data_IF_284242068094
#
_entry.id   IF_284242068094
#
_cell.length_a   1.000
_cell.length_b   1.000
_cell.length_c   1.000
_cell.angle_alpha   90.00
_cell.angle_beta   90.00
_cell.angle_gamma   90.00
#
_symmetry.space_group_name_H-M   'P 1'
#
loop_
_entity.id
_entity.type
_entity.pdbx_description
1 polymer ?
#
# COMPACT_ATOMS: atom_id res chain seq x y z
N UNK A 1 -18.05 -13.94 -18.69
CA UNK A 1 -19.07 -13.08 -18.88
C UNK A 1 -19.17 -11.63 -18.19
N UNK A 2 -19.71 -10.79 -18.84
CA UNK A 2 -19.77 -9.16 -17.91
C UNK A 2 -21.21 -9.36 -17.45
N UNK A 3 -21.42 -9.07 -16.33
CA UNK A 3 -22.62 -7.96 -16.13
C UNK A 3 -22.69 -7.18 -15.14
N UNK A 4 -24.16 -5.95 -15.60
CA UNK A 4 -24.36 -5.03 -14.95
C UNK A 4 -24.97 -5.26 -13.66
N UNK A 5 -24.50 -4.62 -13.01
CA UNK A 5 -25.23 -4.76 -11.54
C UNK A 5 -25.46 -3.44 -11.19
N UNK A 6 -27.03 -3.14 -10.96
CA UNK A 6 -27.51 -2.11 -9.94
C UNK A 6 -26.85 -1.90 -8.48
N UNK A 7 -26.34 -1.25 -7.64
CA UNK A 7 -26.70 -1.27 -6.34
C UNK A 7 -27.90 -0.93 -5.87
N UNK A 8 -27.88 -0.64 -4.30
CA UNK A 8 -28.84 -0.30 -3.47
C UNK A 8 -29.35 1.23 -4.06
N UNK A 9 -27.36 2.17 -4.05
CA UNK A 9 -27.16 3.69 -4.38
C UNK A 9 -27.68 3.66 -5.66
N UNK A 10 -27.89 3.03 -6.83
CA UNK A 10 -28.52 3.54 -8.14
C UNK A 10 -27.02 3.06 -8.87
N UNK A 11 -26.08 2.97 -8.92
CA UNK A 11 -24.74 3.09 -8.97
C UNK A 11 -24.44 1.59 -10.12
N UNK A 12 -24.11 1.96 -10.77
CA UNK A 12 -23.88 0.62 -11.85
C UNK A 12 -22.57 -0.16 -11.67
N UNK A 13 -22.32 -1.08 -11.80
CA UNK A 13 -21.05 -1.94 -11.14
C UNK A 13 -20.87 -3.01 -12.14
N UNK A 14 -20.01 -3.28 -12.65
CA UNK A 14 -19.16 -4.73 -13.12
C UNK A 14 -19.15 -5.66 -12.51
N UNK A 15 -19.84 -6.69 -12.93
CA UNK A 15 -19.50 -8.07 -12.68
C UNK A 15 -19.27 -9.15 -13.80
N UNK A 16 -17.70 -9.73 -13.05
CA UNK A 16 -17.05 -10.58 -14.22
C UNK A 16 -17.51 -11.86 -13.29
N UNK A 17 -17.42 -12.90 -14.30
CA UNK A 17 -17.37 -13.87 -14.12
C UNK A 17 -16.43 -15.48 -14.57
N UNK A 18 -16.10 -16.13 -14.86
CA UNK A 18 -15.36 -17.36 -15.39
C UNK A 18 -16.83 -18.74 -15.46
N UNK A 19 -17.16 -19.09 -16.75
CA UNK A 19 -17.97 -20.13 -16.64
C UNK A 19 -17.76 -20.90 -17.84
N UNK A 20 -17.74 -22.47 -17.36
CA UNK A 20 -18.45 -23.53 -18.31
C UNK A 20 -18.10 -23.24 -19.50
N UNK A 21 -18.22 -24.67 -20.48
CA UNK A 21 -19.13 -24.71 -22.23
C UNK A 21 -20.55 -24.63 -22.05
N UNK A 22 -20.88 -25.54 -20.71
CA UNK A 22 -22.00 -25.79 -20.39
C UNK A 22 -22.87 -23.98 -20.11
N UNK A 23 -22.15 -23.02 -19.49
CA UNK A 23 -23.05 -22.03 -18.75
C UNK A 23 -22.87 -21.46 -17.18
N UNK A 24 -22.42 -22.69 -16.57
CA UNK A 24 -22.12 -22.73 -15.10
C UNK A 24 -20.90 -21.98 -14.47
N UNK A 25 -21.16 -20.84 -14.04
CA UNK A 25 -20.22 -19.88 -13.14
C UNK A 25 -19.22 -20.72 -12.43
N UNK A 26 -17.99 -20.44 -12.54
CA UNK A 26 -16.75 -21.37 -12.24
C UNK A 26 -15.98 -20.45 -10.98
N UNK A 27 -16.20 -19.22 -11.33
CA UNK A 27 -15.43 -18.45 -10.64
C UNK A 27 -16.29 -16.64 -11.10
N UNK A 28 -16.07 -16.21 -9.71
CA UNK A 28 -16.57 -14.56 -10.13
C UNK A 28 -15.69 -13.85 -9.04
N UNK A 29 -14.87 -13.07 -10.29
CA UNK A 29 -14.47 -12.38 -10.10
C UNK A 29 -14.78 -11.28 -8.59
N UNK A 30 -13.63 -11.06 -8.18
CA UNK A 30 -13.97 -9.38 -7.09
C UNK A 30 -13.88 -7.94 -7.51
N UNK A 31 -14.56 -7.56 -7.02
CA UNK A 31 -14.33 -6.35 -7.71
C UNK A 31 -13.39 -5.42 -7.68
N UNK A 32 -12.78 -4.22 -8.68
CA UNK A 32 -11.81 -3.67 -8.44
C UNK A 32 -11.80 -2.75 -7.54
N UNK A 33 -10.63 -2.91 -6.62
CA UNK A 33 -11.21 -1.33 -5.86
C UNK A 33 -10.98 -0.45 -6.08
N UNK A 34 -10.29 0.45 -7.27
CA UNK A 34 -10.09 1.30 -8.25
C UNK A 34 -11.42 1.94 -8.33
N UNK A 35 -12.16 1.13 -9.26
CA UNK A 35 -13.09 1.78 -9.82
C UNK A 35 -14.53 1.69 -8.87
N UNK A 36 -14.10 0.89 -7.38
CA UNK A 36 -15.10 0.89 -6.82
C UNK A 36 -16.32 1.96 -6.49
N UNK A 37 -15.77 3.00 -6.68
CA UNK A 37 -16.66 4.72 -6.31
C UNK A 37 -17.34 5.00 -7.93
N UNK A 38 -16.86 4.15 -8.56
CA UNK A 38 -17.19 4.50 -10.12
C UNK A 38 -18.42 4.06 -10.89
N UNK A 39 -19.18 5.42 -11.31
CA UNK A 39 -20.29 3.92 -12.27
C UNK A 39 -19.62 3.65 -13.83
N UNK A 40 -20.45 1.75 -13.40
CA UNK A 40 -19.75 1.28 -14.70
C UNK A 40 -20.70 1.77 -16.32
N UNK A 41 -20.18 2.08 -17.06
CA UNK A 41 -20.53 1.94 -18.37
C UNK A 41 -20.57 0.73 -19.61
N UNK A 42 -19.52 0.52 -20.44
CA UNK A 42 -18.80 -0.94 -20.64
C UNK A 42 -18.07 -1.37 -21.22
N UNK A 43 -17.86 -2.63 -21.32
CA UNK A 43 -16.60 -3.45 -21.40
C UNK A 43 -16.10 -2.71 -22.57
N UNK A 44 -14.83 -2.28 -22.54
CA UNK A 44 -14.00 -2.14 -24.13
C UNK A 44 -13.68 -3.18 -24.26
N UNK A 45 -12.91 -4.15 -23.50
CA UNK A 45 -11.64 -5.63 -23.78
C UNK A 45 -11.61 -6.71 -23.02
N UNK A 46 -11.91 -7.51 -23.34
CA UNK A 46 -11.16 -8.49 -22.07
C UNK A 46 -10.34 -9.28 -22.87
N UNK A 47 -9.23 -9.53 -21.92
CA UNK A 47 -7.88 -10.70 -22.26
C UNK A 47 -7.30 -11.51 -21.50
N UNK A 48 -7.41 -12.62 -22.07
CA UNK A 48 -6.51 -13.74 -20.84
C UNK A 48 -4.80 -13.79 -21.68
N UNK A 49 -3.77 -13.26 -20.83
CA UNK A 49 -2.33 -13.31 -20.95
C UNK A 49 -2.05 -13.17 -19.89
N UNK A 50 -0.84 -14.21 -20.26
CA UNK A 50 0.28 -14.06 -18.54
C UNK A 50 1.33 -12.91 -18.65
N UNK A 51 0.63 -11.88 -17.71
CA UNK A 51 1.53 -10.60 -17.56
C UNK A 51 2.77 -10.66 -16.83
N UNK A 52 2.59 -11.41 -15.83
CA UNK A 52 3.75 -11.33 -14.48
C UNK A 52 4.76 -12.52 -14.95
N UNK A 53 4.58 -13.34 -15.67
CA UNK A 53 5.71 -14.48 -16.63
C UNK A 53 5.44 -16.10 -15.65
N UNK A 54 5.07 -15.50 -14.99
CA UNK A 54 4.71 -17.13 -14.42
C UNK A 54 4.17 -18.52 -15.01
N UNK A 55 3.48 -18.63 -16.62
CA UNK A 55 3.05 -19.12 -17.36
C UNK A 55 1.87 -19.81 -16.78
N UNK A 56 0.93 -19.17 -16.47
CA UNK A 56 0.04 -19.07 -15.74
C UNK A 56 -1.03 -17.68 -16.94
N UNK A 57 -2.06 -17.86 -16.97
CA UNK A 57 -2.76 -16.66 -17.68
C UNK A 57 -3.93 -15.85 -16.56
N UNK A 58 -3.33 -14.76 -16.68
CA UNK A 58 -4.16 -13.38 -16.12
C UNK A 58 -5.56 -13.12 -16.99
N UNK A 59 -5.92 -12.19 -16.41
CA UNK A 59 -7.24 -11.86 -16.81
C UNK A 59 -7.13 -10.04 -16.97
N UNK A 60 -7.32 -9.33 -17.79
CA UNK A 60 -7.43 -8.38 -18.20
C UNK A 60 -8.79 -7.75 -18.66
N UNK A 61 -9.16 -6.90 -18.09
CA UNK A 61 -10.50 -5.80 -18.44
C UNK A 61 -10.00 -4.73 -18.78
N UNK A 62 -10.77 -4.40 -19.95
CA UNK A 62 -10.65 -2.62 -19.97
C UNK A 62 -12.38 -2.13 -20.39
N UNK A 63 -12.46 -1.34 -18.94
CA UNK A 63 -13.95 -0.92 -19.34
C UNK A 63 -14.05 0.54 -18.37
N UNK A 64 -14.97 1.25 -19.72
CA UNK A 64 -15.06 2.13 -19.42
C UNK A 64 -16.41 3.73 -18.32
N UNK A 65 -15.82 3.81 -17.12
CA UNK A 65 -16.28 4.40 -16.02
C UNK A 65 -16.88 6.35 -16.19
N UNK A 66 -18.04 6.13 -15.40
CA UNK A 66 -17.98 7.78 -15.02
C UNK A 66 -16.94 8.08 -13.41
N UNK A 67 -16.77 8.68 -13.34
CA UNK A 67 -16.24 8.92 -11.95
C UNK A 67 -17.01 10.38 -11.52
N UNK A 68 -17.72 9.92 -10.12
CA UNK A 68 -18.60 10.96 -9.45
C UNK A 68 -20.00 10.61 -9.33
N UNK A 69 -20.82 11.24 -7.64
CA UNK A 69 -21.67 11.01 -7.58
C UNK A 69 -22.75 11.91 -8.45
N UNK A 70 -23.54 11.86 -9.23
CA UNK A 70 -23.84 13.03 -9.87
C UNK A 70 -24.05 12.40 -11.83
N UNK A 71 -25.69 12.59 -11.59
CA UNK A 71 -26.08 12.73 -13.18
C UNK A 71 -25.84 14.23 -14.11
N UNK A 72 -24.94 14.06 -14.14
CA UNK A 72 -24.40 15.30 -14.95
C UNK A 72 -22.80 15.09 -15.39
N UNK A 73 -22.67 15.12 -17.10
CA UNK A 73 -21.67 15.55 -17.70
C UNK A 73 -20.01 15.34 -17.82
N UNK A 74 -19.98 13.88 -16.44
CA UNK A 74 -18.33 13.55 -16.66
C UNK A 74 -18.13 12.31 -17.46
N UNK A 75 -17.03 12.85 -18.80
CA UNK A 75 -16.68 11.74 -19.61
C UNK A 75 -16.11 10.56 -19.55
N UNK A 76 -16.55 9.58 -19.89
CA UNK A 76 -16.22 8.27 -19.65
C UNK A 76 -14.73 7.95 -19.19
N UNK A 77 -14.06 7.74 -18.83
CA UNK A 77 -12.44 7.29 -17.98
C UNK A 77 -12.50 5.56 -18.51
N UNK A 78 -11.70 5.34 -19.09
CA UNK A 78 -11.47 3.63 -19.85
C UNK A 78 -10.14 3.76 -18.25
N UNK A 79 -10.89 2.65 -17.80
CA UNK A 79 -9.99 2.19 -16.48
C UNK A 79 -9.58 0.35 -17.27
N UNK A 80 -8.40 0.04 -16.56
CA UNK A 80 -7.91 -1.30 -16.66
C UNK A 80 -8.49 -2.13 -15.02
N UNK A 81 -8.45 -3.17 -15.04
CA UNK A 81 -8.76 -4.27 -13.82
C UNK A 81 -7.77 -5.53 -14.27
N UNK A 82 -6.64 -6.11 -13.39
CA UNK A 82 -6.03 -6.79 -13.68
C UNK A 82 -6.15 -8.08 -12.88
N UNK A 83 -6.58 -9.01 -13.16
CA UNK A 83 -6.82 -10.03 -11.93
C UNK A 83 -5.59 -11.28 -13.18
N UNK A 84 -4.68 -10.78 -11.30
CA UNK A 84 -3.43 -12.31 -11.85
C UNK A 84 -3.70 -13.50 -11.72
N UNK A 85 -3.82 -14.67 -12.20
CA UNK A 85 -3.78 -15.82 -11.52
C UNK A 85 -2.89 -16.39 -10.06
N UNK A 86 -3.45 -17.06 -8.99
CA UNK A 86 -2.71 -17.28 -8.22
C UNK A 86 -3.38 -18.31 -8.06
N UNK A 87 -2.94 -19.69 -8.00
CA UNK A 87 -3.50 -20.65 -8.04
C UNK A 87 -4.73 -21.18 -8.39
N UNK A 88 -5.90 -21.29 -7.81
CA UNK A 88 -7.19 -21.79 -8.15
C UNK A 88 -7.78 -20.46 -7.83
N UNK A 89 -7.56 -19.36 -7.95
CA UNK A 89 -8.13 -17.96 -7.59
C UNK A 89 -7.15 -16.53 -8.03
N UNK A 90 -7.81 -15.71 -8.30
CA UNK A 90 -7.46 -14.55 -8.97
C UNK A 90 -7.12 -13.33 -8.60
N UNK A 91 -6.21 -12.90 -7.90
CA UNK A 91 -6.02 -11.41 -7.73
C UNK A 91 -5.47 -10.34 -8.17
N UNK A 92 -6.38 -8.97 -7.67
CA UNK A 92 -6.23 -7.64 -8.18
C UNK A 92 -5.21 -7.39 -7.53
N UNK A 93 -4.87 -6.40 -7.68
CA UNK A 93 -3.17 -5.84 -6.88
C UNK A 93 -4.21 -4.32 -6.94
N UNK A 94 -4.19 -3.74 -5.68
CA UNK A 94 -4.89 -2.32 -5.86
C UNK A 94 -3.85 -0.95 -6.48
N UNK A 95 -2.55 -1.44 -6.01
CA UNK A 95 -1.24 -0.77 -6.44
C UNK A 95 -1.37 -0.33 -7.98
N UNK A 96 -0.80 -1.72 -8.67
CA UNK A 96 -0.77 -2.05 -9.84
C UNK A 96 -2.32 -1.32 -10.82
N UNK A 97 -3.25 -1.68 -10.16
CA UNK A 97 -4.47 -0.86 -11.14
C UNK A 97 -3.89 0.33 -10.85
N UNK A 98 -3.21 1.14 -10.31
CA UNK A 98 -3.79 1.89 -9.22
C UNK A 98 -2.45 2.82 -10.70
N UNK A 99 -1.56 2.83 -10.71
CA UNK A 99 -0.30 2.89 -11.58
C UNK A 99 -0.70 2.63 -12.86
N UNK A 100 -1.41 1.50 -13.53
CA UNK A 100 -1.64 1.35 -14.77
C UNK A 100 -2.62 2.25 -14.75
N UNK A 101 -4.09 2.73 -13.80
CA UNK A 101 -4.83 3.93 -14.13
C UNK A 101 -3.95 5.47 -14.59
N UNK A 102 -2.65 5.36 -13.47
CA UNK A 102 -2.74 6.97 -13.45
C UNK A 102 -1.66 7.29 -14.42
N UNK A 103 -0.98 5.80 -14.99
CA UNK A 103 -0.19 6.45 -16.25
C UNK A 103 -0.79 6.98 -17.35
N UNK A 104 -2.29 6.87 -17.52
CA UNK A 104 -3.13 7.92 -18.24
C UNK A 104 -3.41 7.45 -19.80
N UNK A 105 -2.15 6.47 -20.41
CA UNK A 105 -1.79 5.96 -21.41
C UNK A 105 -2.26 4.34 -22.04
N UNK A 106 -3.19 3.95 -20.98
CA UNK A 106 -3.49 2.51 -20.90
C UNK A 106 -4.97 2.76 -22.00
N UNK A 107 -5.43 2.73 -23.07
CA UNK A 107 -5.92 2.78 -23.78
C UNK A 107 -6.53 1.12 -24.65
N UNK A 108 -5.51 0.05 -24.84
CA UNK A 108 -5.77 -1.13 -25.12
C UNK A 108 -4.71 -2.16 -24.56
N UNK A 109 -5.42 -3.31 -24.58
CA UNK A 109 -4.48 -4.46 -23.79
C UNK A 109 -2.77 -4.80 -24.27
N UNK A 110 -2.05 -4.45 -25.13
CA UNK A 110 -0.94 -4.53 -25.31
C UNK A 110 -0.02 -2.91 -24.45
N UNK A 111 -0.81 -2.09 -24.41
CA UNK A 111 0.09 -0.65 -23.42
C UNK A 111 -0.09 -1.52 -21.91
N UNK A 112 -1.40 -2.32 -21.58
CA UNK A 112 -1.00 -2.93 -20.24
C UNK A 112 -0.02 -4.03 -20.10
N UNK A 113 0.29 -5.10 -21.28
CA UNK A 113 1.21 -5.83 -21.27
C UNK A 113 2.32 -5.14 -21.07
N UNK A 114 2.76 -4.50 -21.88
CA UNK A 114 3.53 -3.63 -22.02
C UNK A 114 4.65 -2.93 -20.43
N UNK A 115 3.32 -2.26 -19.87
CA UNK A 115 3.45 -1.84 -18.75
C UNK A 115 4.34 -2.82 -17.90
N UNK A 116 3.81 -4.29 -17.61
CA UNK A 116 4.28 -5.23 -16.59
C UNK A 116 5.37 -5.93 -17.70
N UNK A 117 5.70 -5.89 -18.71
CA UNK A 117 7.52 -6.11 -19.13
C UNK A 117 8.48 -4.79 -19.26
N UNK A 118 7.79 -3.67 -18.70
CA UNK A 118 9.26 -2.86 -18.38
C UNK A 118 9.01 -3.12 -17.16
N UNK A 119 8.47 -3.63 -15.87
CA UNK A 119 9.22 -4.29 -14.69
C UNK A 119 9.33 -5.79 -14.52
N UNK A 120 9.96 -6.10 -15.75
CA UNK A 120 10.17 -7.96 -15.33
C UNK A 120 11.59 -8.27 -16.52
N UNK A 121 12.27 -6.54 -16.57
CA UNK A 121 13.55 -7.01 -16.97
C UNK A 121 14.54 -6.40 -15.84
N UNK A 122 15.74 -7.49 -15.24
CA UNK A 122 16.52 -7.12 -14.42
C UNK A 122 17.94 -6.30 -15.43
N UNK A 123 17.60 -5.40 -14.44
CA UNK A 123 19.46 -4.78 -14.60
C UNK A 123 19.44 -3.09 -14.69
N UNK A 124 20.68 -2.69 -13.95
CA UNK A 124 21.57 -1.19 -14.43
C UNK A 124 20.14 -0.12 -14.68
N UNK A 125 21.46 0.63 -13.72
CA UNK A 125 20.88 1.82 -13.55
C UNK A 125 20.84 2.88 -15.14
N UNK A 126 19.78 3.12 -15.76
CA UNK A 126 19.60 3.78 -16.76
C UNK A 126 18.36 4.61 -17.38
N UNK A 127 18.26 6.00 -16.73
CA UNK A 127 17.13 7.02 -17.24
C UNK A 127 16.83 6.43 -18.65
N UNK A 128 15.55 6.24 -19.01
CA UNK A 128 14.95 6.67 -19.77
C UNK A 128 13.85 7.70 -19.54
N UNK A 129 13.51 8.99 -20.18
CA UNK A 129 12.34 10.03 -19.78
C UNK A 129 11.28 9.56 -19.94
N UNK A 130 10.38 9.45 -18.77
CA UNK A 130 9.33 9.23 -18.76
C UNK A 130 8.57 10.84 -19.01
N UNK A 131 7.36 10.38 -20.10
CA UNK A 131 6.34 11.67 -21.11
C UNK A 131 5.59 12.04 -20.17
N UNK A 132 5.56 11.99 -19.02
CA UNK A 132 4.59 12.21 -17.45
C UNK A 132 5.45 12.32 -16.17
N UNK A 133 7.00 12.98 -16.71
CA UNK A 133 7.54 13.28 -15.64
C UNK A 133 7.56 14.91 -15.39
N UNK A 134 6.94 14.99 -14.48
CA UNK A 134 7.26 16.63 -14.02
C UNK A 134 8.85 16.70 -13.99
N UNK A 135 9.47 17.51 -14.56
CA UNK A 135 10.99 17.61 -14.57
C UNK A 135 11.58 18.07 -13.49
N UNK A 136 10.49 18.73 -12.97
CA UNK A 136 10.73 19.57 -11.56
C UNK A 136 10.81 18.99 -10.26
N UNK A 137 9.72 17.82 -10.02
CA UNK A 137 9.52 17.19 -9.23
C UNK A 137 10.63 15.90 -8.86
N UNK A 138 11.09 15.26 -10.20
CA UNK A 138 11.98 14.90 -9.92
C UNK A 138 13.17 14.97 -9.72
N UNK A 139 13.66 16.17 -10.44
CA UNK A 139 14.79 16.95 -10.00
C UNK A 139 14.53 17.45 -8.26
N UNK A 140 13.81 17.76 -8.26
CA UNK A 140 13.81 18.49 -6.66
C UNK A 140 13.89 17.28 -5.50
N UNK A 141 13.33 16.20 -6.07
CA UNK A 141 13.19 14.87 -5.21
C UNK A 141 14.54 14.21 -5.07
N UNK A 142 15.23 14.62 -6.06
CA UNK A 142 16.86 13.97 -6.68
C UNK A 142 17.91 14.74 -5.69
N UNK A 143 17.30 16.03 -5.94
CA UNK A 143 18.21 17.15 -5.29
C UNK A 143 18.14 16.80 -3.59
N UNK A 144 16.76 16.63 -2.96
CA UNK A 144 16.29 16.42 -2.28
C UNK A 144 16.69 14.96 -1.07
N UNK A 145 16.80 13.92 -1.73
CA UNK A 145 17.24 13.07 -1.55
C UNK A 145 18.79 12.75 -1.14
N UNK A 146 19.81 13.24 -2.01
CA UNK A 146 21.32 13.30 -1.70
C UNK A 146 21.62 14.27 -0.59
N UNK A 147 20.96 15.52 -0.36
CA UNK A 147 20.60 16.69 0.65
C UNK A 147 20.11 15.71 2.11
N UNK A 148 19.08 15.25 2.37
CA UNK A 148 19.18 14.97 3.54
C UNK A 148 20.06 12.85 3.99
N UNK A 149 20.24 12.69 3.04
CA UNK A 149 20.84 10.97 3.34
C UNK A 149 22.38 11.67 4.08
N UNK A 150 22.49 12.46 3.16
CA UNK A 150 24.15 13.25 3.77
C UNK A 150 24.06 14.03 5.40
N UNK A 151 22.91 14.02 5.59
CA UNK A 151 22.90 14.75 6.97
C UNK A 151 22.39 14.03 8.41
N UNK A 152 22.56 14.54 9.09
CA UNK A 152 22.12 13.85 10.52
C UNK A 152 20.69 14.53 10.90
N UNK A 153 19.46 14.65 10.29
CA UNK A 153 18.40 14.90 10.31
C UNK A 153 17.21 13.86 10.71
N UNK A 154 16.76 14.44 11.52
CA UNK A 154 15.64 13.11 12.24
C UNK A 154 14.78 13.06 11.11
N UNK A 155 13.49 12.14 11.19
CA UNK A 155 12.22 12.17 10.27
C UNK A 155 11.52 12.90 10.06
N UNK A 156 11.05 13.72 11.38
CA UNK A 156 10.28 15.10 11.07
C UNK A 156 11.16 16.04 10.22
N UNK A 157 12.22 16.29 10.44
CA UNK A 157 13.17 17.07 10.14
C UNK A 157 13.44 16.77 8.64
N UNK A 158 13.42 15.93 7.91
CA UNK A 158 13.51 15.54 6.82
C UNK A 158 11.88 15.85 5.93
N UNK A 159 10.78 15.23 6.85
CA UNK A 159 9.37 15.85 6.32
C UNK A 159 9.44 17.31 5.68
N UNK A 160 9.52 17.98 6.54
CA UNK A 160 10.46 19.55 6.70
C UNK A 160 10.63 19.86 6.03
N UNK A 161 12.02 19.39 5.40
CA UNK A 161 12.87 19.97 4.60
C UNK A 161 12.40 19.12 2.97
N UNK A 162 11.73 17.97 2.75
CA UNK A 162 11.15 17.92 1.42
C UNK A 162 9.39 19.35 1.83
N UNK A 163 9.08 19.12 2.98
CA UNK A 163 7.56 20.01 2.66
C UNK A 163 7.95 21.78 1.92
N UNK A 164 9.08 22.16 2.66
CA UNK A 164 9.72 23.48 2.34
C UNK A 164 10.10 24.04 0.77
N UNK A 165 10.71 22.82 0.40
CA UNK A 165 11.04 22.89 -1.11
C UNK A 165 9.76 22.58 -1.89
N UNK A 166 8.78 21.33 -1.50
CA UNK A 166 7.99 21.49 -2.78
C UNK A 166 6.81 22.53 -2.34
N UNK A 167 6.63 23.63 -1.03
CA UNK A 167 5.93 24.77 -1.28
C UNK A 167 6.69 25.78 -1.95
N UNK A 168 8.03 25.90 -2.15
CA UNK A 168 9.05 26.55 -2.65
C UNK A 168 9.36 26.05 -4.35
N UNK A 169 8.72 25.48 -5.08
CA UNK A 169 8.79 24.96 -6.26
C UNK A 169 7.31 24.61 -6.66
N UNK A 170 6.36 24.69 -6.09
CA UNK A 170 5.03 24.75 -6.25
C UNK A 170 4.47 23.55 -6.81
N UNK A 171 5.11 22.45 -5.76
CA UNK A 171 4.79 20.97 -6.10
C UNK A 171 3.43 20.47 -5.96
N UNK A 172 2.57 19.96 -6.15
CA UNK A 172 1.97 19.19 -5.67
C UNK A 172 1.57 18.88 -3.66
N UNK A 173 0.36 19.43 -3.55
CA UNK A 173 0.88 19.62 -1.54
C UNK A 173 -0.87 18.93 -1.58
N UNK A 174 -1.48 18.56 -2.16
CA UNK A 174 -2.85 17.66 -1.80
C UNK A 174 -2.20 16.81 -1.21
N UNK A 175 -3.57 15.83 -0.76
CA UNK A 175 -3.41 14.41 0.01
C UNK A 175 -2.51 13.45 -1.12
N UNK A 176 -2.82 13.43 -2.36
CA UNK A 176 -2.20 13.28 -3.06
C UNK A 176 -0.68 12.90 -3.52
N UNK A 177 -0.39 14.31 -3.44
CA UNK A 177 0.83 15.60 -3.38
C UNK A 177 1.94 14.97 -2.20
N UNK A 178 1.27 15.03 -1.00
CA UNK A 178 1.75 14.41 0.23
C UNK A 178 2.29 12.93 0.08
N UNK A 179 1.62 12.17 -0.21
CA UNK A 179 1.85 10.43 -0.71
C UNK A 179 2.75 10.61 -1.51
N UNK A 180 2.74 11.21 -2.54
CA UNK A 180 3.86 11.13 -3.57
C UNK A 180 5.27 11.52 -2.87
N UNK A 181 5.20 12.54 -2.06
CA UNK A 181 5.91 12.76 -1.38
C UNK A 181 7.01 12.03 -0.40
N UNK A 182 6.20 11.43 0.03
CA UNK A 182 6.34 10.38 1.11
C UNK A 182 7.16 8.97 0.94
N UNK A 183 6.45 8.69 -0.48
CA UNK A 183 7.25 7.85 -1.25
C UNK A 183 8.23 8.06 -1.62
N UNK A 184 8.51 9.37 -2.52
CA UNK A 184 9.90 9.46 -2.69
C UNK A 184 10.76 9.46 -1.55
N UNK A 185 10.47 9.96 -0.43
CA UNK A 185 11.14 9.68 1.07
C UNK A 185 11.53 8.56 1.44
N UNK A 186 10.83 7.73 1.26
CA UNK A 186 10.39 5.99 1.53
C UNK A 186 11.86 5.37 0.37
N UNK A 187 11.32 5.78 -1.15
CA UNK A 187 12.64 5.22 -2.06
C UNK A 187 13.70 5.66 -1.87
N UNK A 188 14.22 7.08 -1.60
CA UNK A 188 15.26 7.30 -1.56
C UNK A 188 16.02 6.91 -0.74
N UNK A 189 15.66 6.45 0.81
CA UNK A 189 16.08 5.91 1.45
C UNK A 189 16.35 4.20 1.63
N UNK A 190 15.31 3.70 0.87
CA UNK A 190 15.54 2.19 0.32
C UNK A 190 16.71 1.88 -0.57
N UNK A 191 16.77 3.04 -1.69
CA UNK A 191 18.04 2.45 -2.24
C UNK A 191 19.10 2.92 -1.65
N UNK A 192 19.48 3.96 -0.52
CA UNK A 192 20.50 4.19 -0.19
C UNK A 192 20.77 3.16 0.97
N UNK A 193 19.41 2.46 1.55
CA UNK A 193 19.86 1.01 2.28
C UNK A 193 20.35 -0.12 1.40
N UNK A 194 19.84 -0.62 0.42
CA UNK A 194 20.55 -1.19 -0.63
C UNK A 194 22.01 -1.04 -0.99
N UNK A 195 22.46 -0.18 -1.41
CA UNK A 195 23.81 0.29 -1.62
C UNK A 195 24.51 0.36 -0.16
N UNK A 196 24.34 0.90 0.97
CA UNK A 196 24.78 0.35 2.03
C UNK A 196 25.02 -1.41 2.49
N UNK A 197 24.38 -2.03 2.03
CA UNK A 197 24.15 -3.21 2.49
C UNK A 197 24.47 -4.32 0.88
N UNK A 198 24.90 -3.58 -0.13
CA UNK A 198 25.75 -4.54 -1.22
C UNK A 198 26.38 -5.07 -0.92
N UNK A 199 27.65 -5.06 -0.08
CA UNK A 199 28.43 -6.13 0.02
C UNK A 199 28.11 -6.87 1.64
N UNK A 200 27.37 -7.14 2.24
CA UNK A 200 26.46 -7.42 3.87
C UNK A 200 25.04 -8.02 3.12
N UNK A 201 25.27 -9.73 1.99
CA UNK A 201 23.97 -10.49 1.74
C UNK A 201 23.56 -11.14 3.01
N UNK A 202 23.58 -11.42 3.86
CA UNK A 202 22.68 -11.72 5.12
C UNK A 202 21.99 -10.41 5.76
N UNK A 203 22.98 -9.48 5.88
CA UNK A 203 22.13 -8.38 6.72
C UNK A 203 20.71 -7.72 5.84
N UNK A 204 21.35 -7.69 4.76
CA UNK A 204 20.43 -7.39 3.44
C UNK A 204 19.12 -8.21 3.39
N UNK A 205 19.50 -8.97 3.27
CA UNK A 205 18.43 -10.00 3.36
C UNK A 205 17.22 -9.90 4.45
N UNK A 206 17.99 -9.81 5.60
CA UNK A 206 16.91 -9.57 6.69
C UNK A 206 16.50 -8.64 6.91
N UNK A 207 16.92 -7.24 6.69
CA UNK A 207 16.46 -6.01 6.84
C UNK A 207 15.16 -6.03 5.41
N UNK A 208 15.48 -6.37 4.19
CA UNK A 208 14.61 -7.05 3.22
C UNK A 208 12.85 -7.33 3.86
N UNK A 209 13.57 -8.75 4.73
CA UNK A 209 12.15 -9.32 4.66
C UNK A 209 11.54 -8.16 6.44
N UNK A 210 12.40 -7.79 7.21
CA UNK A 210 11.87 -6.69 8.27
C UNK A 210 11.11 -5.68 7.46
N UNK A 211 11.54 -5.07 6.42
CA UNK A 211 10.65 -4.60 5.31
C UNK A 211 9.43 -4.77 5.10
N UNK A 212 9.49 -5.60 4.47
CA UNK A 212 8.39 -6.33 4.01
C UNK A 212 7.25 -6.19 4.98
N UNK A 213 7.69 -7.20 5.59
CA UNK A 213 6.98 -7.57 7.01
C UNK A 213 6.11 -6.39 8.22
N UNK A 214 7.01 -4.90 7.87
CA UNK A 214 6.70 -3.78 8.47
C UNK A 214 5.14 -3.03 7.47
N UNK A 215 5.73 -3.06 6.17
CA UNK A 215 4.66 -2.65 5.25
C UNK A 215 3.34 -3.23 5.29
N UNK A 216 3.64 -4.78 5.48
CA UNK A 216 2.11 -5.51 5.37
C UNK A 216 1.94 -5.40 7.22
N UNK A 217 2.02 -5.39 7.64
CA UNK A 217 1.48 -4.73 9.09
C UNK A 217 1.13 -3.19 9.41
N UNK A 218 2.06 -2.24 8.92
CA UNK A 218 1.21 -0.69 8.75
C UNK A 218 0.37 -1.19 7.74
N UNK A 219 0.35 -1.64 6.85
CA UNK A 219 -1.16 -2.19 5.40
C UNK A 219 -1.99 -2.52 6.34
N UNK A 220 -2.09 -3.56 7.19
CA UNK A 220 -3.16 -4.20 7.59
C UNK A 220 -3.88 -3.43 8.64
N UNK A 221 -3.05 -2.62 9.27
CA UNK A 221 -3.34 -1.59 10.69
C UNK A 221 -4.00 -0.84 9.90
N UNK A 222 -3.88 0.12 8.67
CA UNK A 222 -4.00 1.28 8.66
C UNK A 222 -5.65 0.86 7.71
N UNK A 223 -5.50 -0.75 7.37
CA UNK A 223 -7.00 -1.31 6.89
C UNK A 223 -8.05 -1.55 8.00
N UNK A 224 -7.00 -1.68 8.93
CA UNK A 224 -8.27 -1.65 10.36
C UNK A 224 -8.87 -0.90 10.83
N UNK A 225 -7.75 0.70 10.95
CA UNK A 225 -8.43 1.34 11.15
C UNK A 225 -9.68 2.13 10.58
N UNK A 226 -9.63 1.95 8.50
CA UNK A 226 -10.27 2.24 8.22
C UNK A 226 -11.59 1.98 8.17
N UNK A 227 -11.66 0.61 8.77
CA UNK A 227 -13.08 -0.50 9.00
C UNK A 227 -13.69 -0.18 10.09
N UNK A 228 -12.76 0.14 11.05
CA UNK A 228 -13.66 0.71 12.51
C UNK A 228 -13.88 1.91 12.64
N UNK A 229 -13.65 2.78 11.59
CA UNK A 229 -14.22 4.22 11.60
C UNK A 229 -14.58 4.38 10.69
N UNK A 230 -15.84 3.99 9.89
CA UNK A 230 -16.73 3.93 8.87
C UNK A 230 -16.41 4.24 7.78
N UNK A 231 -15.03 4.07 7.00
CA UNK A 231 -14.12 4.52 6.13
C UNK A 231 -13.58 5.89 6.23
N UNK A 232 -13.29 6.69 5.12
CA UNK A 232 -12.20 7.50 5.06
C UNK A 232 -10.90 7.15 4.45
N UNK A 233 -10.49 8.25 3.78
CA UNK A 233 -8.94 7.69 2.24
C UNK A 233 -7.96 8.17 3.67
N UNK A 234 -8.30 9.24 4.85
CA UNK A 234 -7.18 9.79 6.07
C UNK A 234 -6.06 8.52 6.40
N UNK A 235 -6.72 7.49 6.71
CA UNK A 235 -6.41 6.08 7.31
C UNK A 235 -5.32 5.73 6.09
N UNK A 236 -5.43 5.59 4.77
CA UNK A 236 -4.77 4.76 3.74
C UNK A 236 -3.96 5.94 3.75
N UNK A 237 -4.21 7.05 3.63
CA UNK A 237 -2.81 8.01 3.42
C UNK A 237 -1.71 8.35 4.78
N UNK A 238 -2.33 8.28 5.74
CA UNK A 238 -1.46 7.94 7.23
C UNK A 238 -0.95 6.76 6.75
N UNK A 239 -1.20 5.84 6.54
CA UNK A 239 -0.35 4.90 6.05
C UNK A 239 0.84 4.22 5.57
N UNK A 240 0.29 5.01 4.21
CA UNK A 240 1.63 5.62 3.15
C UNK A 240 2.48 6.40 3.63
N UNK A 241 1.66 7.53 4.27
CA UNK A 241 2.84 8.38 4.96
C UNK A 241 4.21 7.62 5.86
N UNK A 242 3.37 7.22 7.33
CA UNK A 242 3.77 6.15 7.88
C UNK A 242 5.36 5.24 7.00
N UNK A 243 4.65 4.40 6.27
CA UNK A 243 5.46 3.94 5.07
C UNK A 243 6.80 4.40 4.47
N UNK A 244 6.48 5.43 4.20
CA UNK A 244 7.22 6.48 3.51
C UNK A 244 8.88 6.82 4.53
N UNK A 245 8.27 7.23 5.78
CA UNK A 245 9.20 7.25 6.68
C UNK A 245 10.05 6.23 7.37
N UNK A 246 9.18 5.05 7.78
CA UNK A 246 10.12 3.66 7.49
C UNK A 246 10.80 3.77 6.86
N UNK A 247 10.92 3.87 5.46
CA UNK A 247 12.40 3.93 4.30
C UNK A 247 13.52 4.68 5.32
N UNK A 248 13.04 5.63 5.77
CA UNK A 248 14.04 6.77 6.37
C UNK A 248 14.86 5.09 7.90
N UNK A 249 14.23 4.74 8.70
CA UNK A 249 13.81 4.26 9.85
C UNK A 249 15.02 3.14 9.35
N UNK A 250 14.51 2.27 8.07
CA UNK A 250 15.24 1.11 7.71
C UNK A 250 16.71 1.57 7.89
N UNK A 251 17.04 2.84 6.37
CA UNK A 251 18.45 3.10 6.60
C UNK A 251 19.15 3.20 8.02
N UNK A 252 18.45 4.22 8.87
CA UNK A 252 19.26 3.95 10.31
C UNK A 252 19.61 2.76 10.84
N UNK A 253 18.36 1.51 10.60
CA UNK A 253 18.69 0.48 11.09
C UNK A 253 19.44 -0.38 10.78
N UNK A 254 19.90 -0.07 9.27
CA UNK A 254 20.98 -0.87 8.45
C UNK A 254 22.24 -0.40 9.22
N UNK A 255 22.33 1.24 9.25
CA UNK A 255 23.56 1.56 10.04
C UNK A 255 24.15 1.46 11.03
N UNK A 256 22.87 1.07 12.08
CA UNK A 256 22.77 0.82 13.10
C UNK A 256 23.66 -0.43 13.66
N UNK A 257 23.13 -1.70 12.63
CA UNK A 257 23.39 -3.24 12.34
C UNK A 257 24.73 -2.75 11.85
N UNK A 258 25.21 -2.35 11.13
CA UNK A 258 26.83 -2.67 10.52
C UNK A 258 27.81 -1.52 12.12
N UNK A 259 27.76 -0.84 12.81
CA UNK A 259 28.28 -0.30 13.66
C UNK A 259 28.08 -1.19 15.31
N UNK A 260 27.91 -2.59 15.36
CA UNK A 260 27.84 -3.44 16.40
C UNK A 260 27.06 -3.02 17.61
N UNK A 261 25.12 -2.72 17.39
CA UNK A 261 25.01 -2.10 18.07
C UNK A 261 24.45 -2.74 19.70
N UNK A 262 24.34 -1.90 20.84
CA UNK A 262 24.63 -2.98 21.99
C UNK A 262 23.17 -3.42 22.43
N UNK A 263 23.47 -4.61 23.54
CA UNK A 263 22.15 -5.69 23.33
C UNK A 263 21.50 -4.35 24.49
N UNK A 264 19.64 -4.37 24.17
CA UNK A 264 19.03 -3.52 24.47
C UNK A 264 17.40 -4.48 25.07
N UNK A 265 18.12 -5.88 25.55
CA UNK A 265 16.61 -7.00 25.87
C UNK A 265 15.21 -6.38 26.67
N UNK A 266 15.81 -5.87 27.54
CA UNK A 266 15.34 -5.23 28.67
C UNK A 266 14.15 -4.36 28.42
N UNK A 267 14.71 -3.63 27.63
CA UNK A 267 13.81 -2.48 26.84
C UNK A 267 13.00 -3.28 25.85
N UNK A 268 13.74 -3.44 24.64
CA UNK A 268 13.15 -4.28 24.17
C UNK A 268 11.62 -5.37 24.13
N UNK A 269 11.74 -6.26 25.35
CA UNK A 269 10.83 -6.97 26.07
C UNK A 269 9.29 -6.30 26.57
N UNK A 270 10.08 -5.25 26.68
CA UNK A 270 9.07 -4.07 27.66
C UNK A 270 7.92 -3.61 26.19
N UNK A 271 8.55 -3.27 25.59
CA UNK A 271 7.73 -2.56 24.05
C UNK A 271 7.16 -3.67 23.61
N UNK A 272 7.46 -5.17 23.16
CA UNK A 272 6.82 -6.19 22.98
C UNK A 272 5.52 -6.67 24.03
N UNK A 273 5.87 -6.70 25.00
CA UNK A 273 4.80 -6.43 26.37
C UNK A 273 3.89 -5.63 25.98
N UNK A 274 3.86 -4.91 25.75
CA UNK A 274 3.42 -3.19 25.38
C UNK A 274 2.52 -3.31 23.96
N UNK A 275 3.58 -3.50 23.30
CA UNK A 275 2.60 -3.85 21.69
C UNK A 275 1.35 -5.21 21.57
N UNK A 276 1.72 -6.44 22.62
CA UNK A 276 1.16 -7.35 22.60
C UNK A 276 -0.18 -7.04 23.50
N UNK A 277 -0.41 -6.00 24.80
CA UNK A 277 -0.89 -5.52 25.29
C UNK A 277 -2.10 -4.41 24.03
N UNK A 278 -1.49 -3.73 23.89
CA UNK A 278 -2.20 -2.98 22.52
C UNK A 278 -3.35 -4.17 21.64
N UNK A 279 -2.30 -5.26 21.31
CA UNK A 279 -2.92 -5.90 20.36
C UNK A 279 -4.28 -6.39 20.90
N UNK A 280 -4.66 -6.97 21.79
CA UNK A 280 -5.68 -7.43 22.85
C UNK A 280 -6.24 -6.49 23.06
N UNK A 281 -5.96 -5.02 23.03
CA UNK A 281 -7.20 -4.16 23.32
C UNK A 281 -7.52 -3.82 21.96
N UNK A 282 -6.73 -3.60 21.00
CA UNK A 282 -7.66 -3.45 19.16
C UNK A 282 -8.30 -4.48 19.09
N UNK A 283 -8.50 -5.77 19.50
CA UNK A 283 -8.89 -6.71 19.13
C UNK A 283 -10.40 -6.83 20.11
N UNK A 284 -9.90 -6.38 22.00
CA UNK A 284 -11.22 -6.66 22.05
C UNK A 284 -12.29 -5.07 22.18
N UNK A 285 -11.91 -3.89 21.30
CA UNK A 285 -12.45 -2.96 20.78
C UNK A 285 -13.27 -2.82 19.68
N UNK A 286 -12.45 -4.49 18.19
CA UNK A 286 -13.05 -4.43 17.55
C UNK A 286 -13.46 -3.73 16.78
N UNK A 287 -14.98 -3.77 16.22
CA UNK A 287 -15.71 -2.69 15.43
C UNK A 287 -16.85 -1.66 16.10
N UNK A 288 -16.50 -1.87 17.19
CA UNK A 288 -17.47 -1.05 18.41
C UNK A 288 -17.76 0.10 18.08
N UNK A 289 -19.06 0.87 18.05
CA UNK A 289 -19.45 1.97 17.26
C UNK A 289 -19.97 2.12 16.07
N UNK A 290 -19.45 1.32 15.11
CA UNK A 290 -19.70 1.06 14.11
C UNK A 290 -21.39 0.98 13.48
N UNK A 291 -22.43 0.47 14.95
CA UNK A 291 -23.73 0.51 14.49
C UNK A 291 -24.13 1.62 14.60
N UNK A 292 -23.53 2.65 15.00
CA UNK A 292 -24.07 3.88 14.74
C UNK A 292 -24.27 4.48 13.27
N UNK A 293 -23.38 3.84 12.80
CA UNK A 293 -22.75 4.49 11.46
C UNK A 293 -23.32 3.28 10.20
N UNK A 294 -24.03 2.34 10.29
CA UNK A 294 -24.32 1.12 9.61
C UNK A 294 -25.57 -0.42 9.88
N UNK A 295 -26.41 -0.85 9.17
CA UNK A 295 -26.90 -1.44 9.47
C UNK A 295 -26.32 -2.82 10.18
N UNK A 296 -27.28 -3.77 10.94
CA UNK A 296 -26.80 -4.93 11.27
C UNK A 296 -26.53 -5.89 10.83
N UNK A 297 -26.18 -5.81 9.36
CA UNK A 297 -25.64 -6.88 8.40
C UNK A 297 -24.54 -6.15 7.78
N UNK A 298 -23.85 -4.94 7.64
CA UNK A 298 -23.27 -4.00 7.33
C UNK A 298 -21.99 -4.33 8.65
N UNK A 299 -22.36 -4.52 9.88
CA UNK A 299 -21.63 -4.58 11.10
C UNK A 299 -20.94 -5.94 11.31
N UNK A 300 -21.89 -6.76 10.49
CA UNK A 300 -21.19 -8.91 10.31
C UNK A 300 -20.00 -8.43 9.41
N UNK A 301 -20.60 -7.65 8.41
CA UNK A 301 -19.53 -7.42 7.52
C UNK A 301 -18.49 -7.08 7.66
N UNK A 302 -18.31 -6.03 8.63
CA UNK A 302 -16.66 -5.29 9.01
C UNK A 302 -16.24 -6.35 9.95
N UNK A 303 -17.16 -7.26 10.70
CA UNK A 303 -16.63 -7.81 12.08
C UNK A 303 -15.41 -9.09 11.07
N UNK A 304 -16.33 -9.11 9.75
CA UNK A 304 -16.13 -10.35 9.12
C UNK A 304 -14.13 -9.96 8.92
N UNK A 305 -14.20 -8.71 7.88
CA UNK A 305 -13.10 -8.39 7.54
C UNK A 305 -11.98 -7.90 8.45
N UNK A 306 -12.97 -7.18 9.44
CA UNK A 306 -11.58 -6.54 10.61
C UNK A 306 -11.06 -8.07 11.11
N UNK A 307 -11.62 -8.97 11.93
CA UNK A 307 -10.78 -10.19 11.86
C UNK A 307 -9.83 -10.94 11.06
N UNK A 308 -10.29 -10.90 9.54
CA UNK A 308 -9.05 -11.20 8.69
C UNK A 308 -8.15 -10.42 8.57
N UNK A 309 -7.73 -8.90 8.79
CA UNK A 309 -7.16 -7.83 8.89
C UNK A 309 -6.46 -8.27 10.32
N UNK A 310 -7.36 -8.44 11.17
CA UNK A 310 -6.12 -8.35 12.34
C UNK A 310 -5.29 -9.81 12.70
N UNK A 311 -5.96 -10.98 11.78
CA UNK A 311 -5.38 -12.31 11.80
C UNK A 311 -4.03 -11.72 10.73
N UNK A 312 -4.23 -11.28 10.17
CA UNK A 312 -3.01 -10.87 9.14
C UNK A 312 -1.91 -9.91 9.96
N UNK A 313 -2.28 -8.80 10.75
CA UNK A 313 -1.13 -8.55 11.94
C UNK A 313 -0.34 -8.25 11.99
N UNK A 314 -1.06 -9.75 12.96
CA UNK A 314 -0.89 -10.13 14.05
C UNK A 314 0.45 -11.31 13.45
N UNK A 315 0.36 -12.03 12.31
CA UNK A 315 1.23 -12.90 11.52
C UNK A 315 2.10 -12.01 11.36
N UNK A 316 1.77 -10.73 10.68
CA UNK A 316 3.10 -9.79 10.63
C UNK A 316 3.93 -9.32 11.38
N UNK A 317 3.08 -8.86 12.76
CA UNK A 317 4.11 -8.78 14.07
C UNK A 317 4.53 -10.05 14.80
N UNK A 318 4.34 -11.10 14.69
CA UNK A 318 5.14 -12.13 15.34
C UNK A 318 6.17 -12.38 14.22
N UNK A 319 6.39 -12.39 12.65
CA UNK A 319 7.47 -12.72 12.06
C UNK A 319 8.27 -11.61 12.13
N UNK A 320 7.34 -10.13 12.40
CA UNK A 320 8.79 -8.96 12.81
C UNK A 320 9.58 -9.32 14.44
N UNK A 321 8.80 -9.81 15.51
CA UNK A 321 9.45 -10.01 16.53
C UNK A 321 10.77 -11.16 16.17
N UNK A 322 10.49 -12.30 15.21
CA UNK A 322 11.20 -13.37 15.31
C UNK A 322 12.38 -12.57 14.26
N UNK A 323 12.21 -11.49 13.27
CA UNK A 323 13.51 -11.38 12.52
C UNK A 323 14.31 -9.80 13.51
N UNK A 324 13.52 -9.54 14.55
CA UNK A 324 14.57 -8.66 15.72
C UNK A 324 14.89 -9.34 16.63
N UNK A 325 14.62 -10.63 16.62
CA UNK A 325 14.89 -11.29 18.14
C UNK A 325 16.31 -11.16 18.90
N UNK A 326 17.21 -10.65 18.10
CA UNK A 326 18.42 -10.03 18.65
C UNK A 326 18.70 -9.13 19.72
N UNK A 327 17.30 -8.09 19.57
CA UNK A 327 17.02 -7.63 20.61
C UNK A 327 17.85 -6.46 21.60
N UNK A 328 18.53 -5.78 19.90
CA UNK A 328 19.49 -4.90 20.27
C UNK A 328 18.78 -3.53 19.76
N UNK A 329 20.06 -2.67 20.19
CA UNK A 329 19.03 -0.79 19.81
C UNK A 329 18.66 -0.79 18.68
N UNK A 330 19.07 -1.53 17.86
CA UNK A 330 18.46 -1.50 15.94
C UNK A 330 17.47 -1.91 16.11
N UNK A 331 17.14 -2.89 16.49
CA UNK A 331 15.74 -3.88 16.79
C UNK A 331 15.34 -3.15 17.77
N UNK A 332 15.38 -2.81 18.71
CA UNK A 332 14.45 -1.69 19.47
C UNK A 332 13.79 -0.53 19.13
N UNK A 333 14.75 0.08 18.09
CA UNK A 333 14.47 1.50 17.64
C UNK A 333 13.38 1.53 16.56
N UNK A 334 13.52 -0.09 15.62
CA UNK A 334 11.97 -0.18 14.97
C UNK A 334 10.89 -0.58 15.55
N UNK A 335 10.84 -1.42 16.66
CA UNK A 335 9.95 -2.02 17.74
C UNK A 335 9.17 -0.62 18.40
N UNK A 336 9.88 0.49 18.91
CA UNK A 336 9.41 2.05 19.17
C UNK A 336 8.47 2.48 18.33
N UNK A 337 8.52 2.12 16.83
CA UNK A 337 7.56 3.38 15.72
C UNK A 337 6.27 1.88 15.42
N UNK A 338 6.34 0.60 15.80
CA UNK A 338 5.03 -0.19 15.27
C UNK A 338 4.36 -0.17 16.94
N UNK A 339 5.28 -0.64 17.98
CA UNK A 339 4.34 0.06 19.15
C UNK A 339 3.16 1.24 19.09
N UNK A 340 4.22 2.57 19.39
CA UNK A 340 3.74 3.59 18.93
C UNK A 340 2.09 3.66 17.77
N UNK A 341 2.39 2.92 16.86
CA UNK A 341 1.66 3.09 15.43
C UNK A 341 0.46 2.06 15.84
N UNK A 342 0.32 1.23 16.90
CA UNK A 342 -0.77 0.03 17.01
C UNK A 342 -1.38 0.80 18.16
N UNK A 343 -0.52 1.57 19.15
CA UNK A 343 -1.24 2.22 20.19
C UNK A 343 -1.94 3.21 20.41
N UNK A 344 -1.39 4.16 18.70
CA UNK A 344 -2.77 4.97 18.40
C UNK A 344 -3.70 4.24 17.89
N UNK A 345 -4.13 3.23 17.50
CA UNK A 345 -5.16 2.71 16.86
C UNK A 345 -5.94 2.53 17.79
N UNK A 346 -5.62 2.37 19.49
CA UNK A 346 -6.71 2.14 20.00
C UNK A 346 -7.32 3.24 20.79
N UNK A 347 -6.81 4.25 20.92
CA UNK A 347 -6.77 5.45 21.31
C UNK A 347 -8.58 6.11 21.16
N UNK A 348 -9.37 6.27 22.01
CA UNK A 348 -10.44 6.48 22.20
C UNK A 348 -11.51 7.97 21.34
N UNK A 349 -10.12 8.53 21.66
CA UNK A 349 -10.43 9.90 21.10
C UNK A 349 -9.89 10.43 19.75
N UNK A 350 -9.80 9.19 19.19
CA UNK A 350 -9.19 9.24 17.17
C UNK A 350 -10.67 9.65 16.98
N UNK A 351 -11.75 9.42 17.07
CA UNK A 351 -13.23 9.78 16.78
C UNK A 351 -13.87 11.37 16.72
N UNK A 352 -12.65 12.31 17.52
CA UNK A 352 -13.14 13.31 17.97
C UNK A 352 -12.76 14.32 16.98
#
# INVERSE_FOLDING_TARGET
>A
MSAKRTNADGRKELVLSLKDAEGQTLYTFPQPKLVASWNFESVKAVSFKDVDGDGKKDVIVLADYVAGKGSGGSAAVTAPSIFVQKDKSFVSDYDTDNRLNASGKISTVSDVVAFFKAKAKPDTAQTTPDSDSNPTLEKVNRNLCSRVVASNMSGDEIVQTYEKEYEKHELDRSERGQDEMYRYIGECFQQETDKLLASHSKLKTQTDAIHQTVNEAISELSNIDYIRDGGGTMWIHDGNRTLGIYGYRMNVYAKMKLNDPKPASKKYDALVETLDSNLDKLKEQGVKGLEELTDAQGVKEAEKDFNARFSKLNTALQKFKELTSDKDEASLYLMELLTKRVGASIDENRRS
#
